data_IF_837329806258
#
_entry.id   IF_837329806258
#
_cell.length_a   1.000
_cell.length_b   1.000
_cell.length_c   1.000
_cell.angle_alpha   90.00
_cell.angle_beta   90.00
_cell.angle_gamma   90.00
#
_symmetry.space_group_name_H-M   'P 1'
#
loop_
_entity.id
_entity.type
_entity.pdbx_description
1 polymer ?
#
# COMPACT_ATOMS: atom_id res chain seq x y z
N UNK A 1 -37.69 -17.76 -42.13
CA UNK A 1 -36.87 -16.89 -42.55
C UNK A 1 -37.94 -15.31 -42.70
N UNK A 2 -38.92 -15.11 -42.85
CA UNK A 2 -40.18 -14.13 -42.89
C UNK A 2 -40.41 -13.56 -41.75
N UNK A 3 -40.13 -13.92 -40.19
CA UNK A 3 -40.16 -13.48 -38.39
C UNK A 3 -39.27 -12.59 -38.23
N UNK A 4 -37.56 -12.72 -38.99
CA UNK A 4 -36.22 -11.86 -38.08
C UNK A 4 -36.47 -10.65 -38.42
N UNK A 5 -36.50 -10.45 -39.90
CA UNK A 5 -36.43 -9.01 -40.59
C UNK A 5 -37.44 -8.06 -39.84
N UNK A 6 -38.44 -8.32 -39.41
CA UNK A 6 -39.82 -7.66 -38.55
C UNK A 6 -39.07 -6.97 -37.48
N UNK A 7 -38.44 -7.86 -36.10
CA UNK A 7 -37.87 -7.41 -35.31
C UNK A 7 -36.41 -6.86 -35.82
N UNK A 8 -36.10 -6.37 -36.60
CA UNK A 8 -34.75 -5.71 -36.90
C UNK A 8 -34.68 -4.22 -37.56
N UNK A 9 -36.36 -4.29 -37.81
CA UNK A 9 -36.63 -2.99 -38.34
C UNK A 9 -37.28 -2.18 -37.75
N UNK A 10 -37.55 -2.38 -36.19
CA UNK A 10 -38.12 -1.51 -34.98
C UNK A 10 -37.27 -1.15 -33.94
N UNK A 11 -35.97 -1.08 -34.04
CA UNK A 11 -35.00 -0.83 -33.36
C UNK A 11 -33.99 0.67 -33.77
N UNK A 12 -34.64 0.63 -34.98
CA UNK A 12 -33.79 1.95 -35.98
C UNK A 12 -34.63 3.01 -35.78
N UNK A 13 -35.39 3.19 -35.25
CA UNK A 13 -36.17 4.25 -35.38
C UNK A 13 -36.24 4.90 -33.97
N UNK A 14 -35.15 4.83 -33.14
CA UNK A 14 -34.90 5.56 -31.71
C UNK A 14 -33.13 6.12 -31.92
N UNK A 15 -32.78 6.91 -32.19
CA UNK A 15 -31.71 8.22 -32.37
C UNK A 15 -32.02 9.50 -33.27
N UNK A 16 -33.87 10.08 -32.95
CA UNK A 16 -33.67 11.53 -32.93
C UNK A 16 -32.60 11.67 -31.24
N UNK A 17 -31.78 11.68 -31.38
CA UNK A 17 -31.03 13.02 -30.30
C UNK A 17 -31.82 14.22 -30.50
N UNK A 18 -32.60 14.62 -29.40
CA UNK A 18 -32.71 15.85 -29.33
C UNK A 18 -31.79 17.00 -29.16
N UNK A 19 -31.32 17.75 -29.60
CA UNK A 19 -30.72 19.16 -29.63
C UNK A 19 -31.30 18.97 -28.18
N UNK A 20 -30.46 18.84 -27.00
CA UNK A 20 -31.37 19.24 -25.50
C UNK A 20 -30.06 20.39 -25.60
N UNK A 21 -30.80 22.04 -25.57
CA UNK A 21 -30.11 22.69 -25.16
C UNK A 21 -28.71 22.42 -23.48
N UNK A 22 -27.69 22.99 -23.33
CA UNK A 22 -26.84 22.55 -22.83
C UNK A 22 -27.60 23.23 -21.27
N UNK A 23 -27.87 22.48 -19.98
CA UNK A 23 -28.76 22.78 -19.05
C UNK A 23 -27.46 22.92 -18.43
N UNK A 24 -26.75 24.37 -17.58
CA UNK A 24 -25.98 24.61 -16.65
C UNK A 24 -26.86 24.90 -15.39
N UNK A 25 -26.05 23.98 -14.79
CA UNK A 25 -26.75 24.17 -13.03
C UNK A 25 -26.57 25.78 -12.25
N UNK A 26 -27.64 26.23 -11.68
CA UNK A 26 -28.01 27.25 -11.00
C UNK A 26 -26.62 27.99 -10.27
N UNK A 27 -25.74 27.19 -9.46
CA UNK A 27 -24.63 27.21 -8.55
C UNK A 27 -23.22 27.54 -9.42
N UNK A 28 -23.89 26.54 -10.67
CA UNK A 28 -21.93 26.99 -11.74
C UNK A 28 -23.03 28.65 -12.02
N UNK A 29 -23.76 28.88 -12.90
CA UNK A 29 -23.93 29.88 -13.09
C UNK A 29 -23.58 30.88 -12.27
N UNK A 30 -24.13 31.49 -10.87
CA UNK A 30 -24.22 31.93 -9.90
C UNK A 30 -22.91 32.33 -9.29
N UNK A 31 -22.00 30.93 -9.35
CA UNK A 31 -20.54 31.43 -9.81
C UNK A 31 -19.90 32.08 -10.67
N UNK A 32 -20.12 31.81 -11.61
CA UNK A 32 -19.50 33.21 -12.69
C UNK A 32 -20.45 34.71 -12.72
N UNK A 33 -21.47 34.61 -12.61
CA UNK A 33 -21.81 36.19 -12.11
C UNK A 33 -21.68 36.40 -11.08
N UNK A 34 -21.14 35.56 -9.37
CA UNK A 34 -20.33 36.23 -8.83
C UNK A 34 -18.97 36.82 -9.30
N UNK A 35 -18.51 35.64 -9.16
CA UNK A 35 -16.94 36.01 -9.98
C UNK A 35 -17.20 37.27 -10.96
N UNK A 36 -17.42 37.51 -12.25
CA UNK A 36 -17.75 38.45 -12.73
C UNK A 36 -19.05 39.26 -13.10
N UNK A 37 -19.36 40.14 -11.74
CA UNK A 37 -20.40 40.69 -12.00
C UNK A 37 -20.75 41.31 -13.33
N UNK A 38 -19.32 42.01 -13.74
CA UNK A 38 -19.75 43.07 -15.14
C UNK A 38 -19.75 42.60 -16.36
N UNK A 39 -19.53 40.88 -16.84
CA UNK A 39 -19.25 40.17 -17.79
C UNK A 39 -20.35 39.89 -18.45
N UNK A 40 -20.65 40.16 -19.37
CA UNK A 40 -21.80 39.55 -20.25
C UNK A 40 -21.49 38.32 -20.04
N UNK A 41 -23.28 37.93 -20.56
CA UNK A 41 -23.91 36.39 -20.10
C UNK A 41 -22.59 35.47 -21.18
N UNK A 42 -22.15 34.63 -20.61
CA UNK A 42 -21.63 33.22 -21.21
C UNK A 42 -22.44 32.58 -22.29
N UNK A 43 -21.46 32.19 -23.10
CA UNK A 43 -21.92 30.70 -23.88
C UNK A 43 -21.01 29.65 -23.19
N UNK A 44 -21.57 28.81 -22.98
CA UNK A 44 -21.54 27.23 -22.09
C UNK A 44 -20.71 26.34 -22.85
N UNK A 45 -20.07 25.82 -22.34
CA UNK A 45 -19.56 24.21 -22.86
C UNK A 45 -19.47 23.42 -21.80
N UNK A 46 -19.27 21.84 -21.67
CA UNK A 46 -18.72 21.10 -21.01
C UNK A 46 -18.11 20.13 -21.27
N UNK A 47 -16.52 20.40 -20.67
CA UNK A 47 -15.31 19.65 -21.32
C UNK A 47 -15.56 18.47 -21.11
N UNK A 48 -14.61 17.01 -21.67
CA UNK A 48 -14.71 15.74 -21.35
C UNK A 48 -14.65 14.90 -19.80
N UNK A 49 -14.14 16.19 -18.85
CA UNK A 49 -13.59 16.06 -17.88
C UNK A 49 -15.24 16.08 -16.87
N UNK A 50 -15.92 16.57 -17.35
CA UNK A 50 -17.24 17.33 -16.90
C UNK A 50 -17.40 18.68 -16.09
N UNK A 51 -16.41 19.71 -16.46
CA UNK A 51 -16.13 21.27 -15.89
C UNK A 51 -17.38 21.34 -17.24
N UNK A 52 -17.77 22.67 -16.50
CA UNK A 52 -18.35 23.89 -17.08
C UNK A 52 -17.49 24.74 -17.56
N UNK A 53 -17.20 25.04 -18.87
CA UNK A 53 -16.36 26.38 -19.89
C UNK A 53 -17.49 27.48 -19.98
N UNK A 54 -16.98 28.67 -19.27
CA UNK A 54 -18.18 30.23 -19.59
C UNK A 54 -17.30 30.76 -20.70
N UNK A 55 -17.32 30.69 -22.12
CA UNK A 55 -17.29 31.51 -23.02
C UNK A 55 -17.94 32.81 -23.08
N UNK A 56 -17.40 33.93 -22.88
CA UNK A 56 -17.49 35.34 -22.89
C UNK A 56 -16.14 36.32 -23.41
N UNK A 57 -17.17 37.65 -24.01
CA UNK A 57 -16.14 38.98 -24.63
C UNK A 57 -16.24 39.81 -23.34
N UNK A 58 -15.23 40.90 -23.44
CA UNK A 58 -15.05 41.63 -22.93
C UNK A 58 -14.02 42.68 -23.87
N UNK A 59 -14.31 43.55 -24.44
CA UNK A 59 -14.37 44.64 -25.42
C UNK A 59 -13.89 44.14 -26.43
N UNK A 60 -13.84 43.07 -27.10
CA UNK A 60 -13.81 41.87 -28.24
C UNK A 60 -12.61 41.05 -27.82
N UNK A 61 -11.99 40.95 -26.51
CA UNK A 61 -11.15 39.89 -26.04
C UNK A 61 -12.04 38.68 -25.75
N UNK A 62 -11.53 37.47 -26.28
CA UNK A 62 -12.27 36.07 -25.82
C UNK A 62 -11.85 35.94 -24.22
N UNK A 63 -12.66 35.79 -23.11
CA UNK A 63 -12.47 35.03 -21.99
C UNK A 63 -12.70 33.71 -22.13
N UNK A 64 -11.92 32.62 -21.29
CA UNK A 64 -12.36 31.50 -21.18
C UNK A 64 -12.35 30.99 -19.31
N UNK A 65 -13.80 30.68 -18.59
CA UNK A 65 -13.63 30.52 -17.57
C UNK A 65 -14.08 28.78 -17.13
N UNK A 66 -13.42 28.06 -16.68
CA UNK A 66 -13.74 27.30 -16.18
C UNK A 66 -13.84 26.79 -14.58
N UNK A 67 -15.14 25.95 -14.28
CA UNK A 67 -15.84 25.87 -13.14
C UNK A 67 -16.21 24.26 -12.76
N UNK A 68 -15.92 23.33 -11.97
CA UNK A 68 -16.47 22.60 -11.53
C UNK A 68 -18.00 22.29 -11.43
N UNK A 69 -18.80 21.26 -11.60
CA UNK A 69 -19.89 21.01 -11.10
C UNK A 69 -20.20 21.92 -9.88
N UNK A 70 -19.76 22.03 -9.09
CA UNK A 70 -20.21 22.51 -7.77
C UNK A 70 -20.11 23.82 -7.92
N UNK A 71 -19.56 24.44 -8.62
CA UNK A 71 -19.30 25.97 -9.29
C UNK A 71 -18.36 26.47 -8.29
N UNK A 72 -17.35 25.00 -8.56
CA UNK A 72 -15.79 25.86 -7.72
C UNK A 72 -15.18 26.90 -8.94
N UNK A 73 -14.61 27.82 -9.01
CA UNK A 73 -13.54 28.27 -9.88
C UNK A 73 -12.35 27.71 -10.11
N UNK A 74 -11.76 26.83 -11.48
CA UNK A 74 -10.74 26.86 -11.53
C UNK A 74 -9.77 27.36 -12.12
N UNK A 75 -10.03 28.29 -13.05
CA UNK A 75 -9.13 28.99 -13.75
C UNK A 75 -9.78 29.97 -14.84
N UNK A 76 -8.88 31.08 -15.18
CA UNK A 76 -10.03 31.70 -16.29
C UNK A 76 -8.27 32.69 -17.27
N UNK A 77 -8.37 32.36 -18.34
CA UNK A 77 -7.64 32.54 -19.77
C UNK A 77 -8.23 33.76 -20.07
N UNK A 78 -7.47 34.71 -21.19
CA UNK A 78 -8.14 35.49 -22.37
C UNK A 78 -6.54 35.45 -23.11
N UNK A 79 -6.68 35.38 -24.62
CA UNK A 79 -5.86 35.52 -25.83
C UNK A 79 -5.08 36.65 -25.09
N UNK A 80 -3.83 37.25 -25.85
CA UNK A 80 -3.25 38.39 -25.38
C UNK A 80 -2.01 38.13 -26.22
N UNK A 81 -1.87 39.62 -27.04
CA UNK A 81 -0.96 39.76 -28.12
C UNK A 81 0.39 39.48 -27.46
N UNK A 82 1.35 39.45 -28.39
CA UNK A 82 2.87 39.25 -27.74
C UNK A 82 3.29 40.33 -27.53
N UNK A 83 2.88 41.56 -28.22
CA UNK A 83 3.06 43.11 -27.77
C UNK A 83 2.33 43.26 -26.13
N UNK A 84 1.72 42.54 -25.76
CA UNK A 84 0.91 42.90 -24.40
C UNK A 84 1.48 42.37 -23.46
N UNK A 85 2.05 41.03 -23.73
CA UNK A 85 2.78 40.59 -22.17
C UNK A 85 3.77 41.24 -21.68
N UNK A 86 4.08 40.84 -20.50
CA UNK A 86 4.85 41.33 -19.42
C UNK A 86 6.45 41.49 -20.40
N UNK A 87 6.31 42.67 -20.09
CA UNK A 87 8.35 42.93 -20.24
C UNK A 87 9.48 41.81 -20.44
N UNK A 88 9.32 41.36 -18.98
CA UNK A 88 10.26 40.28 -18.32
C UNK A 88 9.84 39.01 -18.59
N UNK A 89 8.51 38.47 -18.94
CA UNK A 89 7.82 37.27 -20.12
C UNK A 89 8.63 37.30 -21.21
N UNK A 90 7.82 38.48 -22.18
CA UNK A 90 8.74 38.85 -23.53
C UNK A 90 10.52 39.14 -23.44
N UNK A 91 10.55 39.23 -22.76
CA UNK A 91 12.14 39.50 -22.62
C UNK A 91 12.93 37.70 -22.49
N UNK A 92 12.26 36.97 -21.93
CA UNK A 92 12.50 35.45 -21.55
C UNK A 92 11.97 34.89 -22.70
N UNK A 93 10.96 35.08 -22.97
CA UNK A 93 10.94 34.56 -24.77
C UNK A 93 11.45 34.12 -25.48
N UNK A 94 11.98 35.91 -25.78
CA UNK A 94 13.11 36.44 -27.04
C UNK A 94 14.57 35.82 -26.86
N UNK A 95 14.64 35.50 -25.82
CA UNK A 95 16.19 34.99 -24.82
C UNK A 95 16.63 33.32 -25.42
N UNK A 96 15.36 32.68 -25.98
CA UNK A 96 15.50 31.11 -25.72
C UNK A 96 14.93 30.84 -27.26
N UNK A 97 13.85 31.75 -27.71
CA UNK A 97 12.78 31.39 -28.76
C UNK A 97 12.70 32.10 -29.87
N UNK A 98 12.69 32.06 -30.94
CA UNK A 98 12.63 32.95 -31.94
C UNK A 98 10.69 33.84 -32.30
N UNK A 99 10.77 34.98 -32.21
CA UNK A 99 9.39 35.71 -32.59
C UNK A 99 8.71 34.82 -34.11
N UNK A 100 9.54 34.43 -34.64
CA UNK A 100 8.84 33.55 -35.83
C UNK A 100 8.40 32.17 -35.54
N UNK A 101 8.43 31.48 -34.38
CA UNK A 101 7.99 30.77 -33.53
C UNK A 101 6.91 30.78 -33.06
N UNK A 102 6.46 31.95 -32.37
CA UNK A 102 5.29 32.32 -31.80
C UNK A 102 4.28 32.19 -32.83
N UNK A 103 2.86 31.21 -32.01
CA UNK A 103 1.86 31.26 -32.41
C UNK A 103 0.70 32.08 -31.98
N UNK A 104 0.53 32.05 -30.52
CA UNK A 104 -0.66 32.38 -29.86
C UNK A 104 -0.12 32.30 -28.09
N UNK A 105 -0.49 33.52 -27.25
CA UNK A 105 -0.48 33.94 -26.04
C UNK A 105 -1.78 33.78 -25.40
N UNK A 106 -1.59 32.97 -24.07
CA UNK A 106 -2.58 33.28 -23.08
C UNK A 106 -2.50 34.07 -21.85
N UNK A 107 -3.10 34.50 -21.30
CA UNK A 107 -2.65 35.05 -20.03
C UNK A 107 -3.91 34.41 -19.28
N UNK A 108 -3.24 33.57 -17.90
CA UNK A 108 -4.36 32.32 -17.24
C UNK A 108 -3.73 32.70 -15.89
N UNK A 109 -5.52 32.94 -14.69
CA UNK A 109 -5.63 33.23 -13.77
C UNK A 109 -5.96 31.83 -13.25
N UNK A 110 -4.86 31.18 -12.50
CA UNK A 110 -5.39 30.17 -11.91
C UNK A 110 -5.25 30.07 -10.66
N UNK A 111 -6.43 29.20 -9.96
CA UNK A 111 -6.97 28.85 -8.38
C UNK A 111 -5.31 28.34 -7.63
N UNK A 112 -4.82 27.50 -8.62
CA UNK A 112 -3.61 26.88 -7.57
C UNK A 112 -2.55 27.56 -8.15
N UNK A 113 -1.96 28.41 -9.34
CA UNK A 113 -0.78 28.65 -9.82
C UNK A 113 -0.88 30.27 -9.81
N UNK A 114 -1.91 31.14 -9.76
CA UNK A 114 -1.89 32.15 -9.57
C UNK A 114 -1.95 32.59 -11.10
N UNK A 115 -1.31 33.63 -11.24
CA UNK A 115 -0.63 34.58 -12.88
C UNK A 115 0.05 33.34 -13.70
N UNK A 116 0.22 33.34 -14.90
CA UNK A 116 0.98 32.57 -15.52
C UNK A 116 0.88 32.97 -16.96
N UNK A 117 1.43 33.32 -17.82
CA UNK A 117 1.80 33.07 -19.43
C UNK A 117 1.81 32.18 -20.29
N UNK A 118 0.97 31.40 -20.99
CA UNK A 118 1.02 30.20 -21.47
C UNK A 118 1.42 30.51 -23.13
N UNK A 119 2.42 30.44 -23.78
CA UNK A 119 3.04 30.76 -25.37
C UNK A 119 2.97 29.18 -25.81
N UNK A 120 2.20 29.39 -27.11
CA UNK A 120 2.33 27.96 -28.04
C UNK A 120 3.53 28.60 -29.24
N UNK A 121 4.14 27.74 -28.91
CA UNK A 121 5.49 28.05 -30.21
C UNK A 121 5.97 26.55 -31.10
N UNK A 122 6.13 26.68 -32.57
CA UNK A 122 6.22 25.79 -33.37
C UNK A 122 7.77 25.55 -32.63
N UNK A 123 7.91 24.23 -32.69
CA UNK A 123 9.54 23.92 -32.73
C UNK A 123 9.65 22.35 -33.50
N UNK A 124 10.66 22.80 -33.82
CA UNK A 124 10.57 21.31 -35.54
C UNK A 124 9.31 21.29 -35.85
N UNK A 125 8.93 20.60 -36.39
CA UNK A 125 7.16 19.82 -37.15
C UNK A 125 5.88 20.22 -35.73
N UNK A 126 6.36 20.19 -34.78
CA UNK A 126 5.23 20.28 -33.39
C UNK A 126 5.10 21.61 -32.79
N UNK A 127 3.66 21.66 -32.35
CA UNK A 127 3.05 23.17 -31.29
C UNK A 127 3.26 22.61 -29.96
N UNK A 128 4.03 23.67 -29.54
CA UNK A 128 4.07 23.00 -27.93
C UNK A 128 3.77 24.24 -26.79
N UNK A 129 3.68 24.22 -26.06
CA UNK A 129 3.13 25.36 -25.38
C UNK A 129 3.82 25.54 -23.64
N UNK A 130 4.43 26.67 -23.79
CA UNK A 130 5.07 27.47 -23.04
C UNK A 130 5.24 27.98 -21.87
N UNK A 131 4.85 27.69 -20.69
CA UNK A 131 4.21 28.80 -19.44
C UNK A 131 5.31 29.32 -18.47
N UNK A 132 5.02 30.70 -18.62
CA UNK A 132 5.98 31.35 -17.98
C UNK A 132 5.41 31.91 -16.68
N UNK A 133 5.81 32.51 -15.23
CA UNK A 133 5.42 33.42 -14.32
C UNK A 133 5.37 34.93 -15.25
N UNK A 134 4.75 35.65 -14.19
CA UNK A 134 5.14 36.92 -14.22
C UNK A 134 6.45 37.30 -14.27
N UNK A 135 7.45 36.87 -14.30
CA UNK A 135 8.60 37.35 -13.81
C UNK A 135 9.96 36.51 -15.68
N UNK A 136 8.96 35.82 -15.97
CA UNK A 136 9.31 35.02 -17.30
C UNK A 136 10.74 33.55 -16.98
N UNK A 137 9.91 33.44 -15.68
CA UNK A 137 10.89 31.93 -15.43
C UNK A 137 9.64 31.07 -15.55
N UNK A 138 10.19 29.94 -16.60
CA UNK A 138 9.44 29.21 -17.30
C UNK A 138 8.65 27.54 -15.67
N UNK A 139 7.52 27.69 -15.84
CA UNK A 139 7.05 26.98 -15.12
C UNK A 139 6.73 25.62 -15.20
N UNK A 140 6.56 25.45 -16.32
CA UNK A 140 6.31 24.56 -17.24
C UNK A 140 7.19 24.22 -18.49
N UNK A 141 8.09 23.38 -18.93
CA UNK A 141 8.96 23.13 -20.23
C UNK A 141 7.60 22.56 -21.03
N UNK A 142 7.26 23.30 -22.11
CA UNK A 142 6.98 22.92 -23.37
C UNK A 142 6.76 21.43 -23.74
N UNK A 143 4.92 21.58 -23.03
CA UNK A 143 4.11 20.65 -23.70
C UNK A 143 3.32 20.59 -25.11
N UNK A 144 3.56 19.03 -25.26
CA UNK A 144 3.00 19.50 -27.11
C UNK A 144 1.39 19.53 -27.10
N UNK A 145 1.37 20.16 -28.00
CA UNK A 145 -0.23 20.51 -28.37
C UNK A 145 -1.05 19.67 -29.41
N UNK A 146 -0.51 18.22 -29.58
CA UNK A 146 -1.24 17.22 -30.14
C UNK A 146 -1.53 16.14 -28.92
N UNK A 147 -2.63 15.19 -29.29
CA UNK A 147 -3.23 13.94 -28.20
C UNK A 147 -1.78 12.96 -28.54
N UNK A 148 -1.03 12.91 -29.25
CA UNK A 148 -0.31 11.76 -29.81
C UNK A 148 1.40 12.46 -28.97
N UNK A 149 1.18 13.68 -28.82
CA UNK A 149 2.44 14.19 -28.79
C UNK A 149 2.28 14.24 -26.93
N UNK A 150 1.10 14.66 -26.36
CA UNK A 150 0.67 14.79 -24.97
C UNK A 150 0.83 13.14 -24.28
N UNK A 151 0.75 12.27 -24.60
CA UNK A 151 0.60 10.88 -24.16
C UNK A 151 2.04 10.50 -24.22
N UNK A 152 2.64 10.79 -24.47
CA UNK A 152 4.38 10.73 -24.97
C UNK A 152 5.54 11.40 -23.97
N UNK A 153 5.39 12.27 -24.15
CA UNK A 153 5.50 13.54 -23.34
C UNK A 153 5.00 13.01 -21.36
N UNK A 154 4.26 13.53 -21.32
CA UNK A 154 3.84 12.25 -20.70
C UNK A 154 3.73 11.19 -19.71
N UNK A 155 4.52 10.10 -20.15
CA UNK A 155 4.75 8.83 -20.23
C UNK A 155 6.43 8.99 -20.00
N UNK A 156 7.20 10.02 -20.70
CA UNK A 156 8.52 10.18 -20.55
C UNK A 156 8.83 11.28 -19.23
N UNK A 157 7.75 12.10 -18.73
CA UNK A 157 7.51 12.70 -17.67
C UNK A 157 7.71 11.40 -16.50
N UNK A 158 6.69 10.78 -16.71
CA UNK A 158 6.34 9.55 -15.56
C UNK A 158 7.23 8.61 -15.22
N UNK A 159 8.75 8.41 -16.52
CA UNK A 159 9.80 8.37 -16.71
C UNK A 159 10.29 9.18 -15.55
N UNK A 160 10.19 10.30 -15.78
CA UNK A 160 10.99 11.06 -14.88
C UNK A 160 11.18 10.48 -12.95
N UNK A 161 12.54 10.90 -12.39
CA UNK A 161 12.48 10.16 -11.25
C UNK A 161 12.12 11.52 -10.19
N UNK A 162 10.83 12.00 -10.10
CA UNK A 162 10.19 12.58 -9.01
C UNK A 162 9.55 11.88 -7.91
N UNK A 163 9.97 12.84 -6.80
CA UNK A 163 9.24 11.85 -5.65
C UNK A 163 8.56 11.69 -5.43
N UNK A 164 7.29 11.75 -5.99
CA UNK A 164 5.75 10.73 -6.01
C UNK A 164 6.05 9.62 -6.33
N UNK A 165 7.33 9.37 -7.67
CA UNK A 165 7.32 8.36 -8.55
C UNK A 165 8.45 7.62 -7.63
N UNK A 166 9.13 8.18 -6.71
CA UNK A 166 10.10 7.31 -5.90
C UNK A 166 9.19 6.94 -4.55
N UNK A 167 8.64 7.48 -4.20
CA UNK A 167 7.68 7.32 -3.05
C UNK A 167 6.85 6.34 -3.64
N UNK A 168 6.35 5.93 -4.88
CA UNK A 168 5.42 4.59 -5.26
C UNK A 168 6.58 3.70 -5.22
N UNK A 169 7.26 3.59 -5.86
CA UNK A 169 8.03 2.73 -5.94
C UNK A 169 8.91 1.93 -4.86
N UNK A 170 9.52 2.84 -4.01
CA UNK A 170 9.51 2.34 -2.67
C UNK A 170 8.34 1.62 -1.80
N UNK A 171 6.95 2.15 -1.58
CA UNK A 171 5.66 1.36 -1.47
C UNK A 171 6.01 0.05 -2.27
N UNK A 172 6.09 0.07 -3.27
CA UNK A 172 6.24 -1.49 -4.23
C UNK A 172 7.25 -2.31 -3.57
N UNK A 173 8.46 -1.74 -3.55
CA UNK A 173 9.39 -2.47 -2.94
C UNK A 173 9.35 -3.05 -1.51
N UNK A 174 8.38 -2.03 -0.57
CA UNK A 174 8.19 -2.57 0.52
C UNK A 174 7.48 -3.81 0.83
N UNK A 175 6.43 -3.76 -0.23
CA UNK A 175 5.50 -4.68 -0.47
C UNK A 175 5.93 -6.04 -0.42
N UNK A 176 6.55 -6.38 -2.06
CA UNK A 176 7.17 -7.25 -2.28
C UNK A 176 7.94 -7.73 -1.23
N UNK A 177 8.63 -7.21 -0.86
CA UNK A 177 10.04 -7.80 0.16
C UNK A 177 9.50 -8.02 1.43
N UNK A 178 8.23 -7.67 1.90
CA UNK A 178 7.64 -7.68 2.87
C UNK A 178 7.27 -9.23 3.28
N UNK A 179 6.24 -9.75 1.62
CA UNK A 179 5.72 -10.72 1.10
C UNK A 179 6.48 -12.02 1.20
N UNK A 180 8.17 -11.38 0.68
CA UNK A 180 9.36 -12.39 0.05
C UNK A 180 9.75 -12.69 1.45
N UNK A 181 10.01 -12.24 2.70
CA UNK A 181 10.49 -12.74 3.73
C UNK A 181 9.37 -13.07 4.90
N UNK A 182 7.99 -12.66 4.82
CA UNK A 182 7.13 -13.43 5.66
C UNK A 182 7.06 -14.83 4.51
N UNK A 183 7.08 -15.52 3.61
CA UNK A 183 7.17 -16.37 3.16
C UNK A 183 7.80 -17.37 3.20
N UNK A 184 9.71 -16.57 3.65
CA UNK A 184 10.55 -17.15 3.97
C UNK A 184 10.55 -17.71 5.60
N UNK A 185 9.98 -16.43 6.59
CA UNK A 185 9.59 -17.45 7.77
C UNK A 185 8.59 -18.23 8.33
N UNK A 186 7.37 -18.02 7.24
CA UNK A 186 6.34 -18.53 8.09
C UNK A 186 6.32 -20.25 7.22
N UNK A 187 6.57 -20.12 5.81
CA UNK A 187 6.55 -21.26 4.85
C UNK A 187 7.60 -22.21 4.98
N UNK A 188 8.81 -21.32 4.57
CA UNK A 188 10.44 -22.10 4.41
C UNK A 188 10.76 -22.13 5.50
N UNK A 189 10.95 -22.12 7.03
CA UNK A 189 11.35 -21.95 8.10
C UNK A 189 10.15 -22.59 8.83
N UNK A 190 9.17 -21.91 9.28
CA UNK A 190 8.47 -22.49 10.43
C UNK A 190 7.75 -23.75 9.83
N UNK A 191 6.96 -23.94 8.66
CA UNK A 191 6.04 -24.44 8.47
C UNK A 191 6.75 -26.03 7.90
N UNK A 192 7.91 -26.13 7.59
CA UNK A 192 8.58 -26.86 6.39
C UNK A 192 9.13 -27.92 8.33
N UNK A 193 8.84 -27.21 9.20
CA UNK A 193 9.91 -28.01 10.85
C UNK A 193 8.91 -28.57 11.32
N UNK A 194 7.73 -27.77 11.40
CA UNK A 194 6.89 -28.00 12.38
C UNK A 194 5.39 -28.64 11.72
N UNK A 195 5.16 -28.53 10.78
CA UNK A 195 3.94 -29.12 9.57
C UNK A 195 2.33 -28.55 10.24
N UNK A 196 2.43 -27.59 10.87
CA UNK A 196 1.52 -27.06 12.09
C UNK A 196 1.10 -26.17 10.89
N UNK A 197 -0.74 -25.80 10.01
CA UNK A 197 -0.86 -25.26 9.43
C UNK A 197 -1.80 -24.13 10.00
N UNK A 198 -2.11 -24.37 11.16
CA UNK A 198 -2.91 -23.63 12.00
C UNK A 198 -1.80 -22.33 12.26
N UNK A 199 -0.54 -22.70 12.67
CA UNK A 199 0.39 -21.42 12.99
C UNK A 199 0.68 -20.49 11.70
N UNK A 200 1.16 -21.45 10.59
CA UNK A 200 1.52 -20.86 9.47
C UNK A 200 0.56 -19.67 8.91
N UNK A 201 -0.47 -20.41 8.98
CA UNK A 201 -2.16 -19.30 8.64
C UNK A 201 -2.01 -17.84 9.69
N UNK A 202 -1.96 -17.74 11.17
CA UNK A 202 -1.43 -17.26 12.23
C UNK A 202 -0.28 -16.18 11.52
N UNK A 203 0.94 -16.75 11.09
CA UNK A 203 1.73 -16.04 10.85
C UNK A 203 1.70 -15.01 9.93
N UNK A 204 1.11 -16.14 8.89
CA UNK A 204 0.89 -15.14 7.37
C UNK A 204 -0.48 -13.78 7.58
N UNK A 205 -1.48 -14.09 8.34
CA UNK A 205 -2.37 -13.35 9.10
C UNK A 205 -1.66 -11.80 9.79
N UNK A 206 -1.35 -12.14 11.08
CA UNK A 206 -0.81 -11.14 11.40
C UNK A 206 0.27 -10.63 10.64
N UNK A 207 1.28 -11.06 10.16
CA UNK A 207 2.23 -10.21 8.92
C UNK A 207 1.32 -8.77 8.12
N UNK A 208 -0.17 -9.75 7.49
CA UNK A 208 -1.11 -8.88 6.45
C UNK A 208 -1.34 -8.13 6.86
N UNK A 209 -1.81 -8.25 8.41
CA UNK A 209 -3.00 -7.11 8.84
C UNK A 209 -1.80 -6.33 10.04
N UNK A 210 -0.61 -5.88 9.98
CA UNK A 210 -0.05 -5.25 10.84
C UNK A 210 0.89 -4.67 9.64
N UNK A 211 0.85 -5.09 8.53
CA UNK A 211 1.64 -4.73 7.61
C UNK A 211 0.89 -2.87 6.97
N UNK A 212 0.07 -2.63 6.52
CA UNK A 212 -0.85 -1.18 6.43
C UNK A 212 -0.74 -0.76 7.38
N UNK A 213 -1.13 -1.35 8.96
CA UNK A 213 -1.33 -0.20 9.75
C UNK A 213 0.30 0.43 10.33
N UNK A 214 1.22 -0.54 9.67
CA UNK A 214 2.74 0.07 10.33
C UNK A 214 3.07 1.04 9.25
N UNK A 215 2.86 0.90 7.64
CA UNK A 215 2.60 1.55 6.74
C UNK A 215 2.29 2.95 6.41
N UNK A 216 0.92 2.80 7.66
CA UNK A 216 0.05 4.56 7.32
C UNK A 216 0.69 5.87 8.41
N UNK A 217 1.92 5.11 8.77
CA UNK A 217 2.82 6.44 9.46
C UNK A 217 1.92 6.75 10.78
N UNK A 218 1.25 6.43 11.60
CA UNK A 218 0.38 6.20 12.31
C UNK A 218 1.62 5.67 13.55
N UNK A 219 1.56 6.93 14.68
CA UNK A 219 2.92 6.99 15.22
C UNK A 219 2.81 5.54 16.23
N UNK A 220 3.32 4.49 15.60
CA UNK A 220 3.45 3.05 16.78
C UNK A 220 4.09 3.63 18.12
N UNK A 221 3.43 4.52 19.30
CA UNK A 221 3.98 4.48 20.14
C UNK A 221 4.50 3.07 21.07
N UNK A 222 5.40 2.67 21.85
CA UNK A 222 5.57 1.85 22.78
C UNK A 222 4.30 1.03 23.43
N UNK A 223 3.24 1.84 23.49
CA UNK A 223 1.69 1.63 23.84
C UNK A 223 1.25 0.32 23.02
N UNK A 224 1.66 0.45 21.52
CA UNK A 224 1.28 -0.16 21.03
C UNK A 224 1.24 -1.89 20.53
N UNK A 225 3.16 -1.81 21.08
CA UNK A 225 3.39 -3.05 21.41
C UNK A 225 2.63 -3.75 22.83
N UNK A 226 2.57 -3.28 23.75
CA UNK A 226 1.83 -3.49 24.77
C UNK A 226 0.37 -3.69 24.59
N UNK A 227 -0.16 -3.60 23.96
CA UNK A 227 -1.59 -3.79 23.63
C UNK A 227 -1.77 -5.18 22.44
N UNK A 228 -0.34 -5.36 21.83
CA UNK A 228 -0.51 -6.90 21.23
C UNK A 228 0.29 -7.76 22.12
N UNK A 229 0.72 -7.38 22.56
CA UNK A 229 0.98 -8.29 24.10
C UNK A 229 -0.02 -8.64 25.28
N UNK A 230 -0.81 -7.65 25.59
CA UNK A 230 -2.21 -7.87 25.88
C UNK A 230 -3.22 -8.89 25.50
N UNK A 231 -3.21 -8.66 24.28
CA UNK A 231 -4.18 -9.25 23.38
C UNK A 231 -3.41 -10.70 23.21
N UNK A 232 -2.68 -11.03 23.00
CA UNK A 232 -2.12 -12.45 23.23
C UNK A 232 -1.95 -12.83 24.64
N UNK A 233 -1.47 -12.40 25.40
CA UNK A 233 -1.80 -12.59 26.88
C UNK A 233 -3.02 -13.12 27.25
N UNK A 234 -4.19 -12.40 26.11
CA UNK A 234 -5.71 -12.21 26.58
C UNK A 234 -5.81 -13.74 25.99
N UNK A 235 -5.26 -14.23 24.59
CA UNK A 235 -5.80 -15.48 23.74
C UNK A 235 -5.23 -16.61 24.62
N UNK A 236 -4.03 -16.81 24.83
CA UNK A 236 -3.59 -17.63 25.54
C UNK A 236 -4.47 -18.24 26.89
N UNK A 237 -5.26 -16.91 27.72
CA UNK A 237 -5.76 -17.61 28.63
C UNK A 237 -7.48 -18.39 27.97
N UNK A 238 -7.46 -18.30 26.91
CA UNK A 238 -9.00 -19.07 26.36
C UNK A 238 -8.65 -20.40 25.37
N UNK A 239 -7.47 -20.10 24.55
CA UNK A 239 -7.22 -21.45 23.30
C UNK A 239 -6.01 -22.41 24.12
N UNK A 240 -5.99 -23.60 23.59
CA UNK A 240 -4.93 -24.37 23.80
C UNK A 240 -3.64 -23.41 24.11
N UNK A 241 -3.22 -23.80 24.66
CA UNK A 241 -1.52 -22.74 25.08
C UNK A 241 -0.83 -23.08 24.23
N UNK A 242 -0.53 -21.94 23.47
CA UNK A 242 1.10 -21.85 23.00
C UNK A 242 2.44 -22.14 23.32
N UNK A 243 2.54 -22.91 22.49
CA UNK A 243 4.38 -23.56 22.81
C UNK A 243 5.67 -22.76 22.78
N UNK A 244 6.36 -22.56 23.87
CA UNK A 244 7.39 -21.45 23.42
C UNK A 244 8.22 -21.11 22.17
N UNK A 245 7.63 -22.47 21.26
CA UNK A 245 8.19 -22.30 20.08
C UNK A 245 7.57 -21.19 18.63
N UNK A 246 6.39 -22.03 19.57
CA UNK A 246 5.10 -20.65 18.76
C UNK A 246 5.08 -19.59 19.45
N UNK A 247 5.13 -19.15 20.37
CA UNK A 247 5.57 -17.87 20.69
C UNK A 247 6.88 -16.63 20.35
N UNK A 248 7.49 -17.74 20.09
CA UNK A 248 8.84 -17.10 19.36
C UNK A 248 8.58 -16.21 18.16
N UNK A 249 7.97 -17.70 17.50
CA UNK A 249 7.31 -16.87 15.88
C UNK A 249 6.70 -16.38 15.84
N UNK A 250 5.73 -15.92 16.18
CA UNK A 250 4.52 -15.09 16.24
C UNK A 250 5.38 -13.49 16.90
N UNK A 251 6.11 -13.45 17.89
CA UNK A 251 7.01 -12.02 18.12
C UNK A 251 7.71 -12.28 16.67
N UNK A 252 8.71 -12.95 16.14
CA UNK A 252 9.37 -12.93 14.91
C UNK A 252 9.25 -12.47 13.86
N UNK A 253 7.53 -12.77 13.67
CA UNK A 253 7.36 -12.28 12.28
C UNK A 253 6.23 -10.60 12.76
N UNK A 254 6.20 -10.89 13.79
CA UNK A 254 5.53 -9.17 14.36
C UNK A 254 6.57 -8.25 13.92
N UNK A 255 7.81 -8.76 14.29
CA UNK A 255 9.69 -7.95 14.58
C UNK A 255 9.50 -7.86 12.99
N UNK A 256 9.22 -9.34 12.36
CA UNK A 256 10.16 -9.33 10.71
C UNK A 256 9.16 -8.16 10.05
N UNK A 257 7.47 -7.55 9.96
CA UNK A 257 6.62 -6.85 9.30
C UNK A 257 7.24 -5.94 10.37
N UNK A 258 7.52 -5.30 11.53
CA UNK A 258 7.89 -3.94 11.93
C UNK A 258 9.45 -3.36 11.21
N UNK A 259 10.25 -4.34 11.13
CA UNK A 259 11.56 -3.50 10.25
C UNK A 259 11.25 -3.59 8.70
N UNK A 260 10.69 -4.19 8.11
CA UNK A 260 10.12 -4.14 6.79
C UNK A 260 9.45 -2.88 6.47
N UNK A 261 8.95 -2.84 7.13
CA UNK A 261 7.85 -1.05 7.40
C UNK A 261 8.68 0.16 7.98
N UNK A 262 9.18 -0.10 8.74
CA UNK A 262 9.48 0.79 9.76
C UNK A 262 11.22 1.88 9.21
N UNK A 263 12.05 0.83 8.69
CA UNK A 263 13.34 0.85 8.54
C UNK A 263 13.82 1.47 7.26
N UNK A 264 14.55 2.28 6.85
CA UNK A 264 14.93 2.64 5.48
C UNK A 264 15.55 1.31 4.85
N UNK A 265 15.32 1.24 3.28
CA UNK A 265 15.79 0.22 2.71
C UNK A 265 17.11 -0.78 2.27
N UNK A 266 18.08 0.26 2.95
CA UNK A 266 19.31 -0.39 3.41
C UNK A 266 19.31 -1.32 4.60
N UNK A 267 18.87 -1.00 5.96
CA UNK A 267 18.76 -1.44 7.37
C UNK A 267 17.52 -2.39 7.24
N UNK A 268 16.59 -2.27 6.61
CA UNK A 268 15.25 -3.66 6.92
C UNK A 268 16.26 -5.20 6.04
N UNK A 269 16.71 -5.02 5.09
CA UNK A 269 17.20 -6.21 4.72
C UNK A 269 18.39 -6.44 5.56
N UNK A 270 19.16 -6.28 6.21
CA UNK A 270 20.34 -6.42 7.13
C UNK A 270 19.10 -7.29 8.66
N UNK A 271 18.26 -6.46 8.94
CA UNK A 271 17.38 -6.79 10.19
C UNK A 271 16.60 -8.18 9.66
N UNK A 272 16.05 -7.63 8.65
CA UNK A 272 15.31 -9.01 8.24
C UNK A 272 16.22 -10.33 8.17
N UNK A 273 17.44 -10.49 7.60
CA UNK A 273 18.14 -11.46 7.31
C UNK A 273 18.78 -11.79 8.70
N UNK A 274 18.70 -11.05 9.73
CA UNK A 274 19.37 -11.77 11.53
C UNK A 274 17.73 -12.18 11.71
N UNK A 275 16.74 -11.93 11.93
CA UNK A 275 15.69 -12.54 12.43
C UNK A 275 15.41 -14.06 11.62
N UNK A 276 15.68 -13.57 10.31
CA UNK A 276 15.63 -15.16 9.91
C UNK A 276 16.76 -16.25 9.90
N UNK A 277 17.72 -16.03 9.85
CA UNK A 277 19.20 -16.50 10.32
C UNK A 277 18.76 -17.07 11.69
N UNK A 278 18.35 -15.96 12.70
CA UNK A 278 17.94 -16.59 14.21
C UNK A 278 17.00 -17.36 14.13
N UNK A 279 16.07 -17.53 13.10
CA UNK A 279 15.02 -18.81 13.41
C UNK A 279 15.49 -20.25 12.54
N UNK A 280 16.26 -19.63 11.58
CA UNK A 280 17.06 -20.99 10.84
C UNK A 280 17.87 -21.64 11.98
N UNK A 281 18.45 -21.24 13.27
CA UNK A 281 19.36 -21.43 13.54
C UNK A 281 19.14 -22.26 15.02
N UNK A 282 18.02 -20.85 15.70
CA UNK A 282 17.84 -21.22 16.87
C UNK A 282 16.08 -22.79 17.18
N UNK A 283 16.14 -22.85 15.84
CA UNK A 283 15.40 -23.47 15.75
C UNK A 283 15.20 -25.77 15.63
N UNK A 284 16.71 -25.38 15.18
CA UNK A 284 17.28 -26.67 14.60
C UNK A 284 17.36 -28.09 15.70
N UNK A 285 16.20 -28.59 15.77
CA UNK A 285 16.34 -30.03 16.73
C UNK A 285 18.49 -30.35 17.17
N UNK A 286 19.18 -29.86 15.98
CA UNK A 286 20.49 -30.25 16.21
C UNK A 286 21.32 -29.57 17.63
N UNK A 287 20.50 -28.27 17.61
CA UNK A 287 21.09 -27.29 18.73
C UNK A 287 20.95 -27.75 20.23
N UNK A 288 19.09 -28.29 20.27
CA UNK A 288 19.03 -28.64 21.10
C UNK A 288 18.54 -30.32 20.91
N UNK A 289 19.63 -30.80 21.38
CA UNK A 289 19.74 -31.99 21.86
C UNK A 289 19.42 -32.31 23.07
N UNK A 290 18.17 -32.61 23.53
CA UNK A 290 17.60 -32.80 24.70
C UNK A 290 18.39 -33.92 24.95
N UNK A 291 19.48 -33.90 26.03
CA UNK A 291 19.80 -35.43 26.47
C UNK A 291 18.69 -36.57 27.12
N UNK A 292 17.66 -35.81 27.33
CA UNK A 292 16.15 -36.72 27.65
C UNK A 292 15.63 -37.02 27.08
N UNK A 293 15.01 -38.29 27.17
CA UNK A 293 13.87 -38.87 26.32
C UNK A 293 12.77 -38.78 27.34
N UNK A 294 11.32 -38.55 27.02
CA UNK A 294 10.39 -38.29 27.86
C UNK A 294 9.74 -39.80 27.23
N UNK A 295 9.44 -40.65 28.20
CA UNK A 295 8.47 -41.87 28.07
C UNK A 295 7.49 -41.97 29.19
N UNK A 296 6.18 -42.36 28.12
CA UNK A 296 4.87 -42.75 28.58
C UNK A 296 4.78 -43.81 29.03
N UNK A 297 5.01 -44.16 30.06
CA UNK A 297 4.40 -45.73 30.81
C UNK A 297 3.86 -45.94 31.78
N UNK A 298 2.63 -47.06 31.50
CA UNK A 298 1.73 -47.53 31.69
C UNK A 298 2.32 -48.78 32.77
N UNK A 299 2.68 -48.27 34.05
CA UNK A 299 2.68 -49.09 35.25
C UNK A 299 2.12 -50.22 35.59
N UNK A 300 2.26 -51.62 36.01
CA UNK A 300 1.14 -52.04 36.62
C UNK A 300 1.90 -52.14 38.54
N UNK A 301 0.81 -51.92 39.51
CA UNK A 301 1.31 -51.75 40.81
C UNK A 301 0.25 -52.24 41.10
N UNK A 302 0.06 -53.12 42.01
CA UNK A 302 -0.97 -54.31 42.76
C UNK A 302 -1.01 -53.12 44.56
N UNK A 303 0.01 -52.52 44.93
CA UNK A 303 0.20 -51.82 46.04
C UNK A 303 -0.42 -50.35 46.31
N UNK A 304 -1.46 -50.15 46.50
CA UNK A 304 -1.95 -48.92 46.77
C UNK A 304 -1.31 -47.70 47.25
N UNK A 305 -0.37 -48.23 48.66
CA UNK A 305 0.41 -47.36 49.44
C UNK A 305 1.49 -46.57 48.27
N UNK A 306 2.10 -47.36 47.57
CA UNK A 306 3.18 -47.16 46.87
C UNK A 306 2.98 -46.71 45.26
N UNK A 307 1.78 -46.64 44.90
CA UNK A 307 1.36 -45.64 43.35
C UNK A 307 1.73 -44.53 43.46
N UNK A 308 1.62 -43.56 44.71
CA UNK A 308 1.96 -42.27 44.46
C UNK A 308 3.43 -42.04 45.29
N UNK A 309 4.45 -43.00 45.35
CA UNK A 309 5.42 -42.86 46.08
C UNK A 309 6.80 -42.72 44.74
N UNK A 310 6.80 -41.41 44.44
CA UNK A 310 7.50 -41.41 43.23
C UNK A 310 9.06 -41.91 43.55
N UNK A 311 9.95 -42.14 44.09
CA UNK A 311 11.19 -42.37 44.78
C UNK A 311 11.03 -43.78 44.57
N UNK A 312 10.01 -44.85 45.08
CA UNK A 312 9.84 -46.29 44.40
C UNK A 312 9.50 -46.30 43.49
N UNK A 313 8.53 -45.33 42.51
CA UNK A 313 8.60 -45.76 41.44
C UNK A 313 9.83 -45.72 40.26
N UNK A 314 10.50 -44.55 40.90
CA UNK A 314 11.60 -44.21 40.02
C UNK A 314 12.65 -45.46 39.75
N UNK A 315 12.42 -45.62 41.75
CA UNK A 315 14.03 -46.98 41.44
C UNK A 315 13.50 -47.79 40.52
N UNK A 316 12.12 -48.34 40.78
CA UNK A 316 12.03 -49.68 40.13
C UNK A 316 11.41 -49.59 38.91
N UNK A 317 11.33 -48.60 38.10
CA UNK A 317 11.16 -48.61 36.71
C UNK A 317 12.84 -48.47 36.23
N UNK A 318 13.93 -47.73 37.10
CA UNK A 318 15.37 -47.14 36.85
C UNK A 318 15.90 -48.90 36.77
N UNK A 319 15.12 -49.92 37.69
CA UNK A 319 15.95 -51.59 37.75
C UNK A 319 15.50 -52.15 36.64
N UNK A 320 13.91 -52.15 36.36
CA UNK A 320 13.49 -53.07 35.36
C UNK A 320 13.84 -52.71 34.39
N UNK A 321 13.92 -51.50 33.58
CA UNK A 321 13.69 -51.24 32.74
C UNK A 321 15.06 -50.64 32.15
N UNK A 322 16.40 -50.92 33.00
CA UNK A 322 17.66 -50.69 33.02
C UNK A 322 17.99 -49.16 32.09
N UNK A 323 17.18 -48.51 32.57
CA UNK A 323 17.45 -46.83 32.27
C UNK A 323 18.01 -45.85 33.37
N UNK A 324 18.28 -44.98 33.18
CA UNK A 324 18.59 -43.87 34.39
C UNK A 324 17.43 -42.98 34.48
N UNK A 325 16.61 -43.10 35.33
CA UNK A 325 15.36 -42.49 35.22
C UNK A 325 15.51 -41.27 36.18
N UNK A 326 15.86 -39.93 35.84
CA UNK A 326 16.13 -39.16 36.08
C UNK A 326 14.70 -37.98 36.94
N UNK A 327 13.44 -38.36 36.40
CA UNK A 327 12.56 -37.98 36.69
C UNK A 327 11.25 -38.15 36.46
N UNK A 328 10.45 -38.37 37.25
CA UNK A 328 8.87 -38.71 36.63
C UNK A 328 7.65 -37.68 37.43
N UNK A 329 6.82 -38.07 36.54
CA UNK A 329 5.73 -37.23 36.70
C UNK A 329 4.43 -37.95 36.35
N UNK A 330 3.87 -38.07 37.61
CA UNK A 330 2.56 -39.36 37.58
C UNK A 330 1.00 -38.35 37.03
N UNK A 331 0.89 -38.78 35.75
CA UNK A 331 -0.33 -38.42 35.22
C UNK A 331 -1.52 -38.90 35.63
N UNK A 332 -1.89 -40.04 36.01
CA UNK A 332 -3.02 -40.76 36.82
C UNK A 332 -2.75 -41.62 36.93
N UNK A 333 -3.63 -42.04 38.17
CA UNK A 333 -3.44 -43.64 38.88
C UNK A 333 -4.67 -44.31 38.91
N UNK A 334 -4.83 -45.43 38.43
CA UNK A 334 -5.85 -46.50 38.12
C UNK A 334 -6.02 -47.58 39.35
N UNK A 335 -6.74 -48.58 38.99
CA UNK A 335 -6.97 -49.46 40.33
C UNK A 335 -5.74 -50.54 40.75
N UNK A 336 -5.14 -50.63 39.40
CA UNK A 336 -4.14 -51.20 39.27
C UNK A 336 -3.11 -50.86 38.84
N UNK A 337 -2.99 -49.57 37.88
CA UNK A 337 -1.67 -48.98 37.50
C UNK A 337 -1.58 -47.75 37.80
N UNK A 338 -0.74 -47.27 37.14
CA UNK A 338 -0.11 -45.67 37.10
C UNK A 338 0.50 -45.51 35.63
N UNK A 339 -0.09 -43.97 35.32
CA UNK A 339 0.76 -43.86 33.99
C UNK A 339 1.22 -42.98 34.76
N UNK A 340 2.60 -42.99 33.47
CA UNK A 340 3.55 -41.62 34.51
C UNK A 340 4.32 -41.80 33.52
N UNK A 341 5.10 -40.60 33.32
CA UNK A 341 6.05 -39.84 31.95
C UNK A 341 7.38 -39.90 32.66
N UNK A 342 8.16 -40.97 32.28
CA UNK A 342 9.77 -41.27 32.69
C UNK A 342 10.27 -40.65 31.98
N UNK A 343 11.38 -39.39 32.72
CA UNK A 343 12.61 -38.74 31.97
C UNK A 343 13.70 -39.24 32.08
N UNK A 344 14.32 -40.08 30.39
CA UNK A 344 15.40 -40.87 31.14
C UNK A 344 16.75 -40.54 30.35
N UNK A 345 17.78 -40.43 30.88
CA UNK A 345 18.88 -39.80 30.38
C UNK A 345 19.51 -40.89 28.60
N UNK A 346 19.38 -40.55 27.73
CA UNK A 346 20.05 -40.87 26.66
C UNK A 346 21.69 -41.41 26.73
N UNK A 347 22.25 -42.58 27.19
CA UNK A 347 23.68 -42.82 27.09
C UNK A 347 23.57 -42.94 25.35
N UNK A 348 24.26 -41.96 24.83
CA UNK A 348 24.78 -41.90 23.48
C UNK A 348 25.95 -43.15 23.49
N UNK A 349 25.95 -44.14 22.27
CA UNK A 349 26.40 -44.81 22.16
C UNK A 349 27.02 -44.58 21.02
#
# INVERSE_FOLDING_TARGET
MKNLIVQFLLATILSFTSFADLVVPETVDDAFRQKYPNAPEPTWEVDTNGSYEANYKINGVKYRADFTKEGIWSETENNIDFNELPPDVRSAYLLKYSSEDFRDAEAVDSATQGIFYEIEIVSGTSKIDVMFDKKGQIITPGVPTSENGFFQFWMDQAAQDTPLIRQGWSLVYKVIFNLITIYLFAYVIYYRRHHDHKMLFLLLAFNLFLFPIFLSSSLVTAGFGFTIFALLALVRLRSEAFDKAEIAYLLGAISLTFVNTMMPAVADGFSAAIILLTALFADRPSVWRDSFQKIEVDYKISDKGLMLDQSYLREKLAQEYQVDVREITINRVFKNEVRLIAVTVTNAW
#
